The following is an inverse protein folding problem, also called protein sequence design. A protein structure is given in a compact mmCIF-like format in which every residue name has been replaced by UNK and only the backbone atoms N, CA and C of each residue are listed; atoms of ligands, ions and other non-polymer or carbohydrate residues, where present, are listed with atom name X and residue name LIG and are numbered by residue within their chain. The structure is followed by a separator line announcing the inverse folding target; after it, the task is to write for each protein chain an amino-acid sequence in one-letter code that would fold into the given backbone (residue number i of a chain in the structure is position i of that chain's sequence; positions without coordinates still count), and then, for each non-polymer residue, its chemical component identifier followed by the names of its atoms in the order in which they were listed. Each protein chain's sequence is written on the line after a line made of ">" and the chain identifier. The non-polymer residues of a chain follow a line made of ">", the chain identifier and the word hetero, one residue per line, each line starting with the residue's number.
data_IF_147542066657
#
_entry.id   IF_147542066657
#
_cell.length_a   1.000
_cell.length_b   1.000
_cell.length_c   1.000
_cell.angle_alpha   90.00
_cell.angle_beta   90.00
_cell.angle_gamma   90.00
#
_symmetry.space_group_name_H-M   'P 1'
#
loop_
_entity.id
_entity.type
_entity.pdbx_description
1 polymer ?
#
# COMPACT_ATOMS: atom_id res chain seq x y z
N UNK A 1 17.01 -8.21 0.72
CA UNK A 1 15.40 -6.99 0.80
C UNK A 1 14.65 -8.18 0.05
N UNK A 2 13.48 -7.92 1.07
CA UNK A 2 12.88 -8.94 0.26
C UNK A 2 11.52 -8.29 -0.40
N UNK A 3 11.68 -8.60 -1.50
CA UNK A 3 9.97 -8.53 -1.95
C UNK A 3 8.97 -10.07 -1.95
N UNK A 4 7.97 -9.43 -1.74
CA UNK A 4 6.91 -10.25 -1.71
C UNK A 4 6.21 -11.22 -2.99
N UNK A 5 6.74 -10.85 -4.05
CA UNK A 5 6.43 -11.29 -5.35
C UNK A 5 7.24 -11.36 -6.35
N UNK A 6 8.05 -12.35 -6.91
CA UNK A 6 8.80 -12.37 -8.08
C UNK A 6 8.41 -12.63 -9.83
N UNK A 7 8.79 -12.89 -10.71
CA UNK A 7 8.79 -12.63 -11.72
C UNK A 7 7.65 -14.14 -12.35
N UNK A 8 8.29 -15.37 -11.69
CA UNK A 8 7.69 -16.48 -11.88
C UNK A 8 6.38 -16.15 -10.92
N UNK A 9 6.17 -15.77 -9.87
CA UNK A 9 4.78 -15.83 -9.49
C UNK A 9 3.83 -14.54 -10.09
N UNK A 10 4.15 -13.60 -10.47
CA UNK A 10 3.80 -12.93 -11.47
C UNK A 10 3.20 -13.62 -12.69
N UNK A 11 4.04 -14.78 -13.14
CA UNK A 11 3.08 -15.37 -14.58
C UNK A 11 2.48 -16.01 -14.17
N UNK A 12 2.08 -16.70 -12.81
CA UNK A 12 1.35 -17.88 -12.17
C UNK A 12 -0.04 -17.30 -12.35
N UNK A 13 0.25 -15.59 -11.61
CA UNK A 13 -1.50 -15.12 -10.63
C UNK A 13 -1.35 -13.82 -11.00
N UNK A 14 -0.36 -13.17 -11.54
CA UNK A 14 -0.52 -11.59 -12.16
C UNK A 14 -1.62 -11.85 -13.65
N UNK A 15 -2.11 -10.70 -13.67
CA UNK A 15 -2.91 -10.68 -14.74
C UNK A 15 -2.89 -9.81 -16.09
N UNK A 16 -1.32 -10.29 -16.48
CA UNK A 16 -0.72 -10.08 -17.29
C UNK A 16 -0.36 -11.41 -17.74
N UNK A 17 -0.27 -11.75 -19.32
CA UNK A 17 -0.04 -12.97 -19.95
C UNK A 17 1.54 -12.99 -19.95
N UNK A 18 1.99 -14.55 -19.60
CA UNK A 18 3.83 -14.88 -19.63
C UNK A 18 4.15 -14.41 -20.60
N UNK A 19 3.61 -14.50 -22.12
CA UNK A 19 4.42 -14.00 -23.18
C UNK A 19 4.55 -12.71 -23.17
N UNK A 20 3.35 -11.52 -23.15
CA UNK A 20 4.01 -10.55 -22.83
C UNK A 20 4.88 -10.01 -21.84
N UNK A 21 5.32 -10.48 -20.67
CA UNK A 21 6.25 -10.04 -19.28
C UNK A 21 7.15 -10.59 -20.10
N UNK A 22 7.73 -11.46 -20.50
CA UNK A 22 8.74 -12.23 -21.07
C UNK A 22 9.28 -11.22 -22.23
N UNK A 23 8.20 -10.71 -23.42
CA UNK A 23 8.74 -9.90 -24.29
C UNK A 23 8.95 -8.77 -23.79
N UNK A 24 8.26 -7.76 -22.57
CA UNK A 24 8.93 -6.78 -22.08
C UNK A 24 10.17 -6.96 -21.35
N UNK A 25 10.45 -8.20 -21.06
CA UNK A 25 11.67 -8.20 -19.61
C UNK A 25 12.28 -7.80 -20.86
N UNK A 26 12.88 -8.90 -22.00
CA UNK A 26 13.74 -9.00 -23.42
C UNK A 26 13.67 -7.48 -23.57
N UNK A 27 12.80 -6.93 -23.52
CA UNK A 27 13.11 -5.58 -24.06
C UNK A 27 13.68 -4.33 -23.50
N UNK A 28 13.55 -4.37 -22.45
CA UNK A 28 13.44 -3.73 -20.87
C UNK A 28 13.87 -4.66 -19.87
N UNK A 29 15.08 -4.84 -19.92
CA UNK A 29 15.77 -5.71 -18.73
C UNK A 29 15.63 -5.13 -17.09
N UNK A 30 15.06 -5.92 -15.91
CA UNK A 30 15.04 -5.10 -15.02
C UNK A 30 14.32 -4.64 -14.80
N UNK A 31 13.70 -4.02 -15.82
CA UNK A 31 12.88 -3.17 -15.49
C UNK A 31 11.36 -3.64 -14.19
N UNK A 32 10.82 -4.89 -15.05
CA UNK A 32 9.70 -5.84 -14.30
C UNK A 32 10.47 -5.73 -12.74
N UNK A 33 11.64 -6.40 -12.21
CA UNK A 33 11.97 -6.35 -10.42
C UNK A 33 11.91 -4.91 -10.07
N UNK A 34 12.07 -3.59 -10.55
CA UNK A 34 12.38 -2.40 -10.13
C UNK A 34 10.77 -2.00 -9.89
N UNK A 35 9.96 -2.44 -10.93
CA UNK A 35 8.06 -2.03 -10.78
C UNK A 35 7.77 -2.82 -9.48
N UNK A 36 8.08 -3.86 -9.39
CA UNK A 36 8.00 -4.99 -8.00
C UNK A 36 8.70 -4.39 -6.86
N UNK A 37 9.82 -3.99 -7.28
CA UNK A 37 10.23 -3.26 -5.90
C UNK A 37 9.69 -2.21 -5.48
N UNK A 38 9.06 -1.17 -6.12
CA UNK A 38 8.59 0.08 -6.03
C UNK A 38 6.87 -0.46 -5.69
N UNK A 39 6.15 -1.24 -6.03
CA UNK A 39 5.39 -1.72 -5.42
C UNK A 39 4.84 -2.06 -3.99
N UNK A 40 6.19 -3.11 -3.75
CA UNK A 40 6.30 -3.69 -2.58
C UNK A 40 6.52 -2.49 -1.33
N UNK A 41 7.46 -1.64 -1.77
CA UNK A 41 7.75 -0.27 -0.68
C UNK A 41 6.39 0.62 -0.28
N UNK A 42 5.84 0.97 -1.58
CA UNK A 42 4.62 1.27 -0.81
C UNK A 42 3.45 1.03 0.14
N UNK A 43 3.49 -0.65 -0.56
CA UNK A 43 2.60 -1.69 0.02
C UNK A 43 3.20 -1.54 1.85
N UNK A 44 4.73 -1.85 2.03
CA UNK A 44 5.39 -2.09 3.49
C UNK A 44 5.20 -0.47 3.83
N UNK A 45 4.78 0.28 3.35
CA UNK A 45 4.71 1.74 3.68
C UNK A 45 3.52 1.90 4.07
N UNK A 46 2.26 1.68 3.68
CA UNK A 46 0.97 1.71 4.21
C UNK A 46 0.61 0.57 5.63
N UNK A 47 1.25 -0.35 5.40
CA UNK A 47 1.05 -1.39 6.11
C UNK A 47 1.57 -1.01 8.18
N UNK A 48 2.84 -0.81 7.59
CA UNK A 48 4.36 -0.52 8.60
C UNK A 48 3.54 0.37 9.52
N UNK A 49 2.56 0.69 9.76
CA UNK A 49 1.94 1.65 10.55
C UNK A 49 1.27 0.39 12.00
N UNK A 50 1.26 -0.93 11.76
CA UNK A 50 0.52 -1.34 12.30
C UNK A 50 1.18 -2.92 12.83
N UNK A 51 1.96 -3.57 11.48
CA UNK A 51 2.26 -4.88 10.96
C UNK A 51 4.19 -4.89 11.00
N UNK A 52 4.40 -5.73 11.49
CA UNK A 52 6.05 -5.48 11.57
C UNK A 52 6.01 -5.90 9.88
N UNK A 53 6.42 -4.79 8.91
CA UNK A 53 7.03 -4.59 7.54
C UNK A 53 8.25 -4.22 7.16
N UNK A 54 8.92 -4.41 5.92
CA UNK A 54 8.83 -5.63 5.53
C UNK A 54 8.36 -6.90 5.96
N UNK A 55 7.40 -7.91 5.53
CA UNK A 55 6.91 -9.35 5.63
C UNK A 55 8.57 -10.01 5.83
N UNK A 56 8.60 -10.86 6.37
CA UNK A 56 10.10 -12.17 5.66
C UNK A 56 9.36 -12.72 4.98
N UNK A 57 9.73 -12.85 3.94
CA UNK A 57 9.93 -13.74 2.66
C UNK A 57 10.64 -14.62 2.11
N UNK A 58 10.61 -16.03 2.47
CA UNK A 58 11.59 -16.81 2.58
C UNK A 58 11.01 -18.53 1.93
N UNK A 59 12.03 -18.92 1.56
CA UNK A 59 11.25 -20.49 1.15
C UNK A 59 10.46 -21.06 2.45
N UNK A 60 10.92 -21.04 3.33
CA UNK A 60 10.18 -21.82 4.59
C UNK A 60 9.08 -20.66 4.86
N UNK A 61 9.20 -19.45 4.78
CA UNK A 61 8.19 -18.71 5.32
C UNK A 61 7.76 -17.66 4.48
N UNK A 62 6.73 -18.03 3.53
CA UNK A 62 6.42 -16.91 2.47
C UNK A 62 5.75 -15.76 3.17
N UNK A 63 5.40 -14.85 2.76
CA UNK A 63 4.97 -13.82 3.05
C UNK A 63 3.14 -14.21 2.63
N UNK A 64 1.76 -13.46 3.79
CA UNK A 64 1.21 -13.87 3.46
C UNK A 64 0.59 -13.28 1.78
N UNK A 65 -0.25 -15.01 1.76
CA UNK A 65 -0.59 -14.88 0.42
C UNK A 65 -2.05 -14.25 -0.08
N UNK A 66 -2.64 -13.45 0.66
CA UNK A 66 -3.34 -12.46 0.29
C UNK A 66 -2.46 -11.18 -0.19
N UNK A 67 -1.59 -10.69 0.91
CA UNK A 67 -0.82 -9.44 0.29
C UNK A 67 -0.09 -9.99 -1.01
N UNK A 68 0.55 -11.24 -1.33
CA UNK A 68 1.24 -11.45 -2.49
C UNK A 68 0.42 -11.27 -3.57
N UNK A 69 -0.90 -11.50 -3.35
CA UNK A 69 -1.96 -11.46 -4.45
C UNK A 69 -2.12 -10.47 -5.04
N UNK A 70 -2.08 -9.53 -3.85
CA UNK A 70 -2.84 -8.08 -4.06
C UNK A 70 -1.59 -7.13 -4.66
N UNK A 71 -0.44 -7.80 -4.45
CA UNK A 71 0.70 -6.86 -4.32
C UNK A 71 0.58 -7.19 -6.16
N UNK A 72 0.63 -8.09 -6.83
CA UNK A 72 0.88 -8.88 -7.97
C UNK A 72 -0.54 -8.14 -8.68
N UNK A 73 -1.71 -7.78 -8.48
CA UNK A 73 -2.66 -7.23 -9.28
C UNK A 73 -1.73 -5.84 -9.07
N UNK A 74 -1.04 -5.48 -8.35
CA UNK A 74 -0.68 -3.83 -8.07
C UNK A 74 0.37 -3.52 -9.00
N UNK A 75 0.90 -4.90 -9.40
CA UNK A 75 2.55 -4.86 -10.21
C UNK A 75 1.46 -4.75 -11.76
N UNK A 76 0.72 -5.94 -11.99
CA UNK A 76 0.22 -6.13 -13.10
C UNK A 76 -0.62 -4.78 -13.97
N UNK A 77 -1.44 -4.10 -12.94
CA UNK A 77 -1.90 -2.89 -13.42
C UNK A 77 -0.59 -2.03 -14.08
N UNK A 78 0.34 -1.92 -13.14
CA UNK A 78 1.19 -0.93 -13.74
C UNK A 78 2.28 -1.27 -14.70
N UNK A 79 2.30 -2.87 -15.26
CA UNK A 79 2.88 -2.57 -16.27
C UNK A 79 2.14 -2.84 -17.25
N UNK A 80 0.81 -3.05 -17.48
CA UNK A 80 -0.20 -2.62 -18.52
C UNK A 80 -0.14 -1.40 -18.66
N UNK A 81 0.10 -0.17 -18.27
CA UNK A 81 0.06 0.68 -18.32
C UNK A 81 1.82 1.25 -19.07
N UNK A 82 2.83 0.31 -18.50
CA UNK A 82 4.06 0.80 -19.71
C UNK A 82 3.89 0.16 -20.85
N UNK A 83 3.40 -1.25 -20.98
CA UNK A 83 3.30 -1.65 -21.97
C UNK A 83 2.37 -0.79 -23.17
N UNK A 84 1.28 -0.90 -22.74
CA UNK A 84 0.02 -0.31 -23.65
C UNK A 84 -0.89 -0.38 -22.90
N UNK A 85 -1.92 0.83 -22.85
CA UNK A 85 -3.12 0.31 -22.14
C UNK A 85 -4.70 0.99 -22.85
N UNK A 86 -5.85 0.35 -23.65
CA UNK A 86 -6.69 0.76 -24.41
C UNK A 86 -8.16 1.22 -23.39
N UNK A 87 -7.96 1.77 -23.31
CA UNK A 87 -9.16 2.66 -21.72
C UNK A 87 -11.03 2.06 -22.35
N UNK A 88 -10.49 1.54 -23.65
CA UNK A 88 -11.90 1.05 -24.45
C UNK A 88 -11.98 -0.47 -24.22
N UNK A 89 -10.97 -0.68 -23.87
CA UNK A 89 -10.81 -2.71 -23.75
C UNK A 89 -11.66 -3.29 -22.49
N UNK A 90 -12.49 -4.30 -22.38
CA UNK A 90 -13.30 -4.65 -21.34
C UNK A 90 -12.15 -6.03 -20.46
N UNK A 91 -10.93 -6.02 -20.94
CA UNK A 91 -9.73 -6.68 -20.00
C UNK A 91 -8.95 -5.45 -19.28
N UNK A 92 -8.71 -4.39 -19.80
CA UNK A 92 -8.31 -3.13 -19.47
C UNK A 92 -9.15 -2.87 -18.07
N UNK A 93 -10.57 -2.50 -18.02
CA UNK A 93 -11.19 -2.27 -16.85
C UNK A 93 -10.98 -3.10 -16.00
N UNK A 94 -11.37 -4.63 -16.04
CA UNK A 94 -10.90 -5.47 -15.18
C UNK A 94 -9.60 -5.60 -14.84
N UNK A 95 -8.52 -5.03 -14.96
CA UNK A 95 -7.59 -4.71 -14.36
C UNK A 95 -7.36 -3.69 -13.68
N UNK A 96 -8.10 -2.32 -13.95
CA UNK A 96 -8.70 -0.97 -13.06
C UNK A 96 -9.09 -1.71 -11.75
N UNK A 97 -9.80 -2.52 -11.95
CA UNK A 97 -10.97 -2.95 -10.89
C UNK A 97 -10.32 -3.95 -10.14
N UNK A 98 -9.53 -4.70 -10.24
CA UNK A 98 -8.69 -5.93 -9.91
C UNK A 98 -7.61 -4.74 -8.88
N UNK A 99 -6.90 -3.76 -9.27
CA UNK A 99 -5.85 -2.60 -8.77
C UNK A 99 -7.02 -2.02 -7.56
N UNK A 100 -8.37 -1.47 -8.04
CA UNK A 100 -8.98 -1.19 -6.76
C UNK A 100 -9.39 -1.73 -5.64
N UNK A 101 -9.67 -3.22 -6.15
CA UNK A 101 -10.00 -3.67 -4.87
C UNK A 101 -8.68 -4.40 -3.97
N UNK A 102 -7.62 -4.31 -4.84
CA UNK A 102 -6.27 -4.58 -4.26
C UNK A 102 -6.05 -3.46 -3.21
N UNK A 103 -6.04 -2.00 -3.67
CA UNK A 103 -6.21 -1.16 -2.70
C UNK A 103 -6.85 -0.81 -1.31
N UNK A 104 -8.73 -1.21 -2.07
CA UNK A 104 -9.28 -1.37 -0.91
C UNK A 104 -8.43 -2.46 0.12
N UNK A 105 -8.52 -3.71 -0.17
CA UNK A 105 -7.88 -4.44 0.52
C UNK A 105 -6.66 -4.29 1.47
N UNK A 106 -5.56 -3.33 0.94
CA UNK A 106 -4.12 -3.04 1.60
C UNK A 106 -4.71 -1.79 2.93
N UNK A 107 -5.83 -0.91 2.62
CA UNK A 107 -6.63 0.29 3.22
C UNK A 107 -7.37 -0.72 4.14
N UNK A 108 -7.95 -1.27 4.12
CA UNK A 108 -9.10 -2.30 5.20
C UNK A 108 -7.44 -2.48 6.22
N UNK A 109 -7.05 -3.20 5.66
CA UNK A 109 -5.70 -4.17 6.06
C UNK A 109 -5.32 -3.04 7.52
N UNK A 110 -4.75 -1.86 6.57
CA UNK A 110 -4.05 -0.90 7.14
C UNK A 110 -4.80 -0.31 8.48
N UNK A 111 -6.30 -0.27 7.98
CA UNK A 111 -7.02 0.23 9.02
C UNK A 111 -7.97 -0.44 9.85
N UNK A 112 -7.69 -1.67 10.01
CA UNK A 112 -8.76 -2.82 10.66
C UNK A 112 -8.24 -3.13 12.05
N UNK A 113 -8.61 -2.21 13.06
CA UNK A 113 -8.15 -2.16 14.88
C UNK A 113 -9.00 -4.15 15.22
N UNK A 114 -9.86 -4.24 14.77
CA UNK A 114 -10.78 -4.91 15.58
C UNK A 114 -11.83 -5.72 13.48
N UNK A 115 -11.00 -5.29 12.62
CA UNK A 115 -11.63 -6.45 11.14
C UNK A 115 -10.90 -7.61 11.21
N UNK A 116 -11.41 -7.80 9.85
CA UNK A 116 -11.31 -9.70 9.57
C UNK A 116 -9.28 -9.60 9.40
N UNK A 117 -8.91 -8.81 9.08
CA UNK A 117 -7.42 -9.36 8.30
C UNK A 117 -6.57 -9.77 9.46
N UNK A 118 -6.20 -10.99 9.47
CA UNK A 118 -5.10 -11.18 10.68
C UNK A 118 -3.53 -11.44 9.74
N UNK A 119 -2.83 -10.39 9.64
CA UNK A 119 -1.52 -10.50 9.54
C UNK A 119 -0.33 -10.42 10.97
N UNK A 120 0.88 -10.61 10.40
CA UNK A 120 2.15 -10.30 11.62
C UNK A 120 1.67 -9.01 12.20
N UNK A 121 1.53 -9.21 13.50
CA UNK A 121 1.70 -8.19 13.72
C UNK A 121 2.76 -7.50 14.52
N UNK A 122 3.31 -6.38 14.62
CA UNK A 122 4.43 -5.94 15.40
C UNK A 122 4.35 -6.07 16.94
N UNK A 123 5.74 -6.45 17.47
CA UNK A 123 6.00 -7.27 19.09
C UNK A 123 5.85 -5.57 19.56
N UNK A 124 4.85 -5.62 20.60
CA UNK A 124 4.83 -5.05 21.49
C UNK A 124 6.17 -4.11 21.71
N UNK A 125 5.40 -2.53 22.18
CA UNK A 125 7.10 -2.03 22.35
C UNK A 125 7.28 -2.66 24.72
N UNK A 126 8.36 -2.71 24.89
CA UNK A 126 8.93 -3.08 26.32
C UNK A 126 7.88 -2.38 27.24
N UNK A 127 6.49 -3.08 27.90
CA UNK A 127 5.96 -3.01 28.78
C UNK A 127 4.69 -2.79 28.57
N UNK A 128 4.16 -2.70 27.48
CA UNK A 128 3.18 -2.48 26.83
C UNK A 128 2.30 -4.04 26.40
N UNK A 129 0.41 -3.67 26.72
CA UNK A 129 -0.03 -4.60 26.25
C UNK A 129 -0.34 -4.51 24.90
N UNK A 130 -0.27 -5.09 23.89
CA UNK A 130 -1.03 -4.76 22.66
C UNK A 130 -2.22 -4.81 22.26
N UNK A 131 -2.60 -3.59 22.11
CA UNK A 131 -4.04 -3.71 22.16
C UNK A 131 -4.65 -3.41 20.85
N UNK A 132 -3.89 -2.82 20.14
CA UNK A 132 -3.92 -2.11 18.38
C UNK A 132 -3.12 -2.61 17.68
N UNK A 133 -1.26 -2.76 17.93
CA UNK A 133 -0.30 -3.17 16.90
C UNK A 133 -0.33 -1.67 16.14
N UNK A 134 -0.65 -0.25 16.86
CA UNK A 134 -0.13 0.44 16.21
C UNK A 134 0.74 1.55 17.13
N UNK A 135 2.04 1.18 16.80
CA UNK A 135 3.28 1.92 17.51
C UNK A 135 3.22 3.74 17.23
N UNK A 136 2.78 3.81 15.99
CA UNK A 136 3.21 5.44 15.42
C UNK A 136 2.00 5.83 15.67
N UNK A 137 1.68 7.06 16.45
CA UNK A 137 0.68 7.87 16.31
C UNK A 137 0.41 8.64 15.02
N UNK A 138 -1.16 9.20 14.46
CA UNK A 138 -1.03 9.92 13.31
C UNK A 138 -0.39 11.20 13.49
N UNK A 139 -0.35 12.04 12.58
CA UNK A 139 0.37 13.44 12.04
C UNK A 139 -0.37 13.97 13.60
N UNK A 140 0.17 14.98 14.90
CA UNK A 140 -0.69 15.74 15.24
C UNK A 140 -0.83 16.66 14.52
N UNK A 141 -2.14 17.12 14.24
CA UNK A 141 -2.63 18.63 13.42
C UNK A 141 -1.80 19.51 13.37
N UNK A 142 -1.23 20.06 12.70
CA UNK A 142 -0.32 21.08 12.10
C UNK A 142 -1.65 21.80 12.04
N UNK A 143 -1.76 23.13 13.19
CA UNK A 143 -2.92 24.35 13.31
C UNK A 143 -2.10 24.94 12.68
N UNK A 144 -1.39 25.36 11.16
CA UNK A 144 -1.39 26.75 11.27
C UNK A 144 -2.26 27.50 11.47
N UNK A 145 -2.72 27.79 12.79
CA UNK A 145 -3.13 28.60 13.31
C UNK A 145 -2.85 30.36 12.80
N UNK A 146 -3.17 30.52 11.68
CA UNK A 146 -2.61 32.17 11.37
C UNK A 146 -1.91 32.84 12.62
N UNK A 147 -0.68 33.68 12.42
CA UNK A 147 -0.32 34.30 13.50
C UNK A 147 -1.05 35.89 14.03
N UNK A 148 -2.31 35.79 13.25
CA UNK A 148 -3.06 36.78 13.71
C UNK A 148 -4.60 36.41 14.12
N UNK A 149 -4.70 35.08 14.35
CA UNK A 149 -5.90 34.56 14.97
C UNK A 149 -6.57 35.11 16.07
N UNK A 150 -4.65 35.21 16.97
CA UNK A 150 -5.35 35.78 18.37
C UNK A 150 -5.92 37.38 18.02
N UNK A 151 -5.75 38.27 17.17
CA UNK A 151 -6.35 39.43 16.92
C UNK A 151 -7.31 39.54 16.55
N UNK A 152 -7.53 39.00 16.12
CA UNK A 152 -9.49 38.76 15.46
C UNK A 152 -10.04 38.06 16.58
N UNK A 153 -9.87 37.23 17.73
CA UNK A 153 -10.39 36.68 18.76
C UNK A 153 -10.46 37.93 19.53
N UNK A 154 -9.74 38.90 19.94
CA UNK A 154 -9.70 39.39 20.72
C UNK A 154 -10.36 40.70 20.47
N UNK A 155 -10.71 40.97 18.75
CA UNK A 155 -11.38 42.16 18.28
C UNK A 155 -13.36 41.67 18.05
N UNK A 156 -13.10 40.31 18.25
CA UNK A 156 -14.73 39.48 18.16
C UNK A 156 -14.88 39.99 20.07
N UNK A 157 -14.18 39.37 20.73
CA UNK A 157 -14.30 39.58 22.11
C UNK A 157 -14.89 40.98 22.95
N UNK A 158 -14.16 42.16 22.28
CA UNK A 158 -14.48 43.39 22.49
C UNK A 158 -15.85 44.15 21.72
N UNK A 159 -16.15 43.28 20.96
CA UNK A 159 -16.92 43.27 19.76
C UNK A 159 -18.90 42.63 20.69
N UNK A 160 -18.19 41.62 21.39
CA UNK A 160 -19.47 40.63 21.69
C UNK A 160 -19.71 41.70 23.58
N UNK A 161 -18.85 42.47 23.95
CA UNK A 161 -18.89 43.22 25.12
C UNK A 161 -19.64 44.76 25.10
N UNK A 162 -20.33 44.74 24.23
CA UNK A 162 -21.03 46.18 23.80
C UNK A 162 -22.91 45.81 23.94
#
# INVERSE_FOLDING_TARGET
>A
MTQYVDRDYLKIVGNVPPEVLDQFEAQYPGRIDAVIEAVCRVVDGRLAKRYATPFEHTAKKPAPEAIRMHVAALVSHQLRIMIGFDPGSQQDQLLVAAKDEAWAYIKEAADSKEGLVELPLREPLPGEKDKSGVKKGGPLSSSNASPYAWADQQRQRVRRSR
#
